data_IF_981799494076
#
_entry.id   IF_981799494076
#
_cell.length_a   1.000
_cell.length_b   1.000
_cell.length_c   1.000
_cell.angle_alpha   90.00
_cell.angle_beta   90.00
_cell.angle_gamma   90.00
#
_symmetry.space_group_name_H-M   'P 1'
#
loop_
_entity.id
_entity.type
_entity.pdbx_description
1 polymer ?
#
# COMPACT_ATOMS: atom_id res chain seq x y z
N UNK A 1 5.04 29.27 -26.59
CA UNK A 1 3.58 28.77 -26.75
C UNK A 1 4.00 26.96 -26.96
N UNK A 2 4.29 26.47 -27.85
CA UNK A 2 4.48 24.98 -27.99
C UNK A 2 5.49 24.37 -27.44
N UNK A 3 6.40 24.55 -26.87
CA UNK A 3 7.62 24.23 -26.46
C UNK A 3 6.65 23.87 -24.64
N UNK A 4 6.17 24.95 -24.48
CA UNK A 4 5.50 25.47 -22.68
C UNK A 4 5.04 23.94 -22.56
N UNK A 5 3.88 24.25 -23.40
CA UNK A 5 3.08 22.63 -23.19
C UNK A 5 3.61 21.64 -23.30
N UNK A 6 4.66 21.10 -24.02
CA UNK A 6 5.66 20.11 -23.80
C UNK A 6 5.75 19.77 -22.59
N UNK A 7 7.20 21.00 -22.02
CA UNK A 7 7.81 20.84 -21.06
C UNK A 7 6.93 20.49 -19.95
N UNK A 8 5.43 21.11 -20.01
CA UNK A 8 4.56 20.74 -19.13
C UNK A 8 3.97 19.51 -18.86
N UNK A 9 3.79 18.75 -19.68
CA UNK A 9 3.55 17.46 -19.85
C UNK A 9 4.57 16.34 -19.80
N UNK A 10 5.59 16.91 -19.92
CA UNK A 10 7.01 16.11 -19.45
C UNK A 10 6.98 15.96 -18.06
N UNK A 11 7.04 16.79 -17.39
CA UNK A 11 6.74 17.15 -15.78
C UNK A 11 6.00 16.63 -15.22
N UNK A 12 4.49 17.09 -15.68
CA UNK A 12 3.65 16.29 -15.34
C UNK A 12 3.58 14.27 -15.57
N UNK A 13 4.33 13.79 -16.01
CA UNK A 13 4.41 12.62 -16.35
C UNK A 13 5.58 11.81 -15.16
N UNK A 14 6.34 12.65 -15.45
CA UNK A 14 7.48 12.41 -14.39
C UNK A 14 7.00 12.56 -12.95
N UNK A 15 6.41 13.38 -12.57
CA UNK A 15 5.51 13.09 -11.48
C UNK A 15 4.67 11.95 -11.01
N UNK A 16 3.93 12.13 -11.79
CA UNK A 16 2.89 10.73 -12.05
C UNK A 16 3.90 9.78 -12.22
N UNK A 17 4.90 9.36 -12.46
CA UNK A 17 5.58 7.95 -12.26
C UNK A 17 6.11 7.81 -11.33
N UNK A 18 7.05 9.14 -11.22
CA UNK A 18 7.25 9.12 -9.28
C UNK A 18 6.64 9.23 -7.87
N UNK A 19 5.29 9.14 -8.30
CA UNK A 19 4.32 8.94 -7.46
C UNK A 19 3.57 7.57 -7.48
N UNK A 20 4.02 6.67 -8.34
CA UNK A 20 3.79 5.48 -8.40
C UNK A 20 4.56 4.53 -8.04
N UNK A 21 5.40 4.82 -8.24
CA UNK A 21 6.77 4.46 -7.87
C UNK A 21 6.80 4.41 -6.26
N UNK A 22 6.63 5.72 -5.53
CA UNK A 22 6.60 5.98 -4.10
C UNK A 22 5.46 4.97 -3.62
N UNK A 23 4.33 4.72 -3.92
CA UNK A 23 3.61 3.89 -3.42
C UNK A 23 3.89 2.61 -3.65
N UNK A 24 4.40 2.20 -4.40
CA UNK A 24 4.46 0.69 -4.79
C UNK A 24 5.63 0.35 -3.52
N UNK A 25 7.27 1.22 -3.46
CA UNK A 25 7.62 1.29 -2.50
C UNK A 25 6.72 1.36 -0.71
N UNK A 26 5.96 2.13 -0.70
CA UNK A 26 5.55 2.27 0.82
C UNK A 26 4.73 1.33 0.42
N UNK A 27 4.05 0.55 0.22
CA UNK A 27 2.95 -0.75 -0.03
C UNK A 27 3.74 -1.66 0.21
N UNK A 28 5.24 -1.89 -0.28
CA UNK A 28 6.30 -3.06 -0.20
C UNK A 28 6.34 -3.26 1.18
N UNK A 29 6.84 -1.63 1.36
CA UNK A 29 7.51 -1.80 2.89
C UNK A 29 6.33 -2.01 4.21
N UNK A 30 4.96 -1.72 3.98
CA UNK A 30 4.11 -2.11 4.97
C UNK A 30 4.12 -3.85 4.81
N UNK A 31 3.85 -4.21 3.65
CA UNK A 31 3.73 -5.34 3.15
C UNK A 31 4.62 -6.12 3.84
N UNK A 32 5.97 -5.84 3.93
CA UNK A 32 7.22 -6.97 4.39
C UNK A 32 7.02 -6.53 5.96
N UNK A 33 6.25 -5.45 6.70
CA UNK A 33 6.68 -5.30 8.01
C UNK A 33 5.22 -6.14 8.67
N UNK A 34 4.70 -5.99 7.96
CA UNK A 34 3.18 -7.45 8.01
C UNK A 34 3.83 -8.67 8.03
N UNK A 35 4.70 -9.01 7.18
CA UNK A 35 5.11 -10.52 6.48
C UNK A 35 5.75 -11.08 7.93
N UNK A 36 7.21 -9.99 8.38
CA UNK A 36 7.94 -10.67 9.49
C UNK A 36 7.31 -10.37 10.62
N UNK A 37 5.99 -9.40 10.74
CA UNK A 37 5.62 -9.85 11.88
C UNK A 37 4.83 -11.47 11.97
N UNK A 38 4.01 -11.79 10.68
CA UNK A 38 3.60 -12.96 11.07
C UNK A 38 4.57 -14.17 11.18
N UNK A 39 5.82 -14.07 10.54
CA UNK A 39 6.68 -14.37 10.95
C UNK A 39 7.42 -14.90 12.45
N UNK A 40 7.50 -14.26 12.93
CA UNK A 40 7.55 -13.61 14.80
C UNK A 40 6.77 -14.89 15.35
N UNK A 41 5.09 -14.40 15.16
CA UNK A 41 3.85 -15.25 15.33
C UNK A 41 4.26 -16.72 15.00
N UNK A 42 4.89 -17.07 13.74
CA UNK A 42 4.89 -18.90 13.67
C UNK A 42 6.17 -19.24 14.28
N UNK A 43 7.43 -17.99 13.86
CA UNK A 43 7.93 -18.53 14.64
C UNK A 43 8.54 -19.31 16.11
N UNK A 44 7.48 -18.37 16.92
CA UNK A 44 7.28 -18.76 17.77
C UNK A 44 6.44 -19.86 18.47
N UNK A 45 5.61 -19.99 17.29
CA UNK A 45 4.34 -20.89 17.53
C UNK A 45 5.13 -22.38 17.04
N UNK A 46 5.98 -22.71 15.96
CA UNK A 46 7.03 -23.73 15.20
C UNK A 46 7.94 -23.66 16.26
N UNK A 47 8.45 -23.65 17.36
CA UNK A 47 9.99 -23.40 17.84
C UNK A 47 8.98 -23.89 19.82
N UNK A 48 7.99 -24.11 19.88
CA UNK A 48 7.67 -24.42 21.50
C UNK A 48 7.06 -23.43 22.24
N UNK A 49 6.32 -22.32 21.81
CA UNK A 49 6.41 -20.50 22.07
C UNK A 49 7.36 -20.20 22.82
N UNK A 50 8.55 -20.09 21.98
CA UNK A 50 10.08 -19.48 22.24
C UNK A 50 9.52 -18.03 22.11
N UNK A 51 9.92 -17.08 23.08
CA UNK A 51 9.61 -16.23 23.38
C UNK A 51 10.22 -14.55 22.60
N UNK A 52 11.93 -15.24 22.34
CA UNK A 52 12.71 -14.81 21.01
C UNK A 52 13.07 -15.35 20.07
N UNK A 53 12.51 -15.82 19.31
CA UNK A 53 12.55 -16.63 17.98
C UNK A 53 13.57 -15.76 17.84
N UNK A 54 14.92 -16.65 16.82
CA UNK A 54 15.83 -15.73 15.98
C UNK A 54 15.24 -15.42 14.72
N UNK A 55 16.60 -14.57 13.78
CA UNK A 55 15.92 -14.22 13.22
C UNK A 55 16.00 -15.12 11.65
N UNK A 56 16.49 -16.26 11.74
CA UNK A 56 16.22 -17.45 10.70
C UNK A 56 15.34 -18.19 10.84
N UNK A 57 15.00 -18.37 12.51
CA UNK A 57 13.93 -19.02 12.53
C UNK A 57 12.25 -18.48 12.08
N UNK A 58 12.17 -16.63 12.02
CA UNK A 58 11.51 -16.15 12.38
C UNK A 58 11.33 -16.49 10.82
N UNK A 59 12.29 -16.11 9.61
CA UNK A 59 12.19 -16.31 8.70
C UNK A 59 12.46 -17.75 7.40
N UNK A 60 12.71 -18.88 8.36
CA UNK A 60 12.35 -20.00 7.49
C UNK A 60 10.72 -20.48 7.95
N UNK A 61 10.37 -20.16 9.74
CA UNK A 61 8.83 -20.27 9.85
C UNK A 61 7.57 -19.55 8.23
N UNK A 62 8.33 -18.54 8.58
CA UNK A 62 7.47 -17.83 7.52
C UNK A 62 7.61 -17.94 6.03
N UNK A 63 8.97 -18.39 5.92
CA UNK A 63 8.82 -19.43 4.34
C UNK A 63 7.99 -20.37 4.31
N UNK A 64 8.29 -21.22 4.81
CA UNK A 64 6.85 -22.68 4.91
C UNK A 64 5.88 -22.52 5.22
N UNK A 65 5.29 -21.50 5.77
CA UNK A 65 3.37 -21.17 5.68
C UNK A 65 3.16 -20.67 4.23
N UNK A 66 3.90 -19.71 3.61
CA UNK A 66 3.52 -19.26 3.12
C UNK A 66 3.56 -20.08 1.08
N UNK A 67 4.25 -20.40 1.56
CA UNK A 67 4.79 -21.66 0.70
C UNK A 67 4.18 -22.29 0.18
N UNK A 68 3.42 -22.73 1.65
CA UNK A 68 1.90 -23.89 2.13
C UNK A 68 1.04 -23.65 1.84
N UNK A 69 0.50 -22.23 2.20
CA UNK A 69 -0.94 -21.46 2.44
C UNK A 69 -0.94 -20.39 1.66
N UNK A 70 -0.02 -19.86 0.99
CA UNK A 70 -0.13 -18.60 0.58
C UNK A 70 0.82 -17.96 -0.64
N UNK A 71 0.87 -18.55 -2.20
CA UNK A 71 1.70 -18.71 -2.97
C UNK A 71 1.77 -17.39 -3.50
N UNK A 72 0.68 -16.48 -3.79
CA UNK A 72 1.17 -15.03 -4.15
C UNK A 72 2.19 -13.96 -3.23
N UNK A 73 1.77 -14.42 -2.23
CA UNK A 73 2.44 -13.86 -0.95
C UNK A 73 4.00 -14.33 -0.81
N UNK A 74 4.20 -15.61 -1.04
CA UNK A 74 5.37 -16.15 -1.27
C UNK A 74 6.47 -15.77 -2.62
N UNK A 75 5.75 -15.45 -3.58
CA UNK A 75 6.07 -14.66 -4.52
C UNK A 75 6.70 -12.92 -4.41
N UNK A 76 5.78 -12.63 -3.63
CA UNK A 76 5.97 -11.39 -3.00
C UNK A 76 7.70 -11.01 -2.04
N UNK A 77 7.52 -12.38 -1.40
CA UNK A 77 8.53 -12.83 -0.03
C UNK A 77 9.78 -12.95 -1.14
N UNK A 78 9.46 -13.67 -1.95
CA UNK A 78 10.95 -14.04 -2.36
C UNK A 78 11.55 -12.96 -3.15
N UNK A 79 10.71 -11.72 -3.74
CA UNK A 79 11.18 -10.83 -4.42
C UNK A 79 11.73 -9.49 -3.54
N UNK A 80 10.99 -9.73 -2.61
CA UNK A 80 11.36 -8.33 -1.30
C UNK A 80 12.26 -9.07 0.30
N UNK A 81 12.51 -10.30 -0.28
CA UNK A 81 13.34 -11.03 1.19
C UNK A 81 13.91 -9.87 1.89
N UNK A 82 14.93 -8.93 0.83
CA UNK A 82 16.07 -8.05 1.78
C UNK A 82 15.04 -7.02 2.54
N UNK A 83 13.81 -6.92 2.19
CA UNK A 83 13.20 -6.04 2.55
C UNK A 83 12.51 -6.31 4.07
N UNK A 84 12.05 -7.28 3.85
CA UNK A 84 11.34 -8.32 5.03
C UNK A 84 12.07 -8.61 6.22
N UNK A 85 13.31 -8.70 6.15
CA UNK A 85 14.43 -9.21 6.82
C UNK A 85 14.74 -8.19 7.94
N UNK A 86 15.20 -6.82 7.09
CA UNK A 86 15.45 -5.57 7.47
C UNK A 86 14.17 -5.35 8.98
N UNK A 87 13.38 -5.58 8.64
CA UNK A 87 12.41 -5.27 9.55
C UNK A 87 13.03 -5.48 11.03
N UNK A 88 13.58 -6.46 11.05
CA UNK A 88 14.36 -7.01 12.25
C UNK A 88 15.01 -5.75 12.72
N UNK A 89 15.68 -4.45 12.52
CA UNK A 89 15.97 -3.61 13.20
C UNK A 89 14.50 -2.47 13.65
N UNK A 90 13.73 -2.71 13.31
CA UNK A 90 12.56 -2.00 14.14
C UNK A 90 11.50 -2.77 14.98
N UNK A 91 11.54 -3.98 14.48
CA UNK A 91 10.16 -5.16 15.25
C UNK A 91 11.22 -5.89 16.57
N UNK A 92 11.00 -5.77 17.86
CA UNK A 92 11.36 -6.47 18.82
C UNK A 92 10.30 -8.08 19.39
N UNK A 93 11.00 -9.24 19.24
CA UNK A 93 10.17 -10.21 19.06
C UNK A 93 9.29 -10.65 20.54
N UNK A 94 10.59 -10.02 21.51
CA UNK A 94 10.09 -10.25 22.96
C UNK A 94 8.61 -9.40 23.16
N UNK A 95 8.92 -7.89 22.71
CA UNK A 95 7.77 -7.06 23.39
C UNK A 95 6.40 -7.51 22.65
N UNK A 96 6.11 -8.01 21.43
CA UNK A 96 5.02 -8.57 20.04
C UNK A 96 4.92 -9.63 21.22
N UNK A 97 5.13 -10.46 22.03
CA UNK A 97 5.25 -11.89 22.02
C UNK A 97 4.80 -12.28 23.72
N UNK A 98 5.34 -11.19 24.29
CA UNK A 98 5.27 -10.83 26.32
C UNK A 98 3.88 -11.02 25.97
N UNK A 99 2.88 -10.71 25.63
CA UNK A 99 1.40 -10.33 25.98
C UNK A 99 0.98 -12.16 26.30
N UNK A 100 1.19 -12.80 24.57
CA UNK A 100 0.14 -13.43 24.12
C UNK A 100 0.91 -14.56 25.04
N UNK A 101 2.08 -14.87 25.19
CA UNK A 101 2.35 -16.13 25.97
C UNK A 101 2.52 -15.96 27.19
N UNK A 102 1.88 -14.53 27.99
CA UNK A 102 1.52 -14.79 29.38
C UNK A 102 -0.03 -15.58 29.67
N UNK A 103 -0.38 -15.80 28.53
CA UNK A 103 -1.90 -16.28 28.53
C UNK A 103 -1.53 -18.03 27.89
N UNK A 104 -0.78 -18.87 28.93
CA UNK A 104 -0.79 -20.21 28.59
C UNK A 104 -1.58 -21.27 28.06
N UNK A 105 -2.71 -21.33 28.29
CA UNK A 105 -3.47 -21.42 27.95
C UNK A 105 -4.29 -21.53 26.67
N UNK A 106 -3.80 -20.01 26.04
CA UNK A 106 -4.69 -19.69 24.94
C UNK A 106 -3.75 -19.38 24.15
N UNK A 107 -1.95 -19.27 24.09
CA UNK A 107 -1.35 -18.96 23.88
C UNK A 107 -0.93 -19.33 22.31
N UNK A 108 -1.06 -20.82 21.76
CA UNK A 108 -0.81 -21.37 20.89
C UNK A 108 -1.97 -20.93 19.69
N UNK A 109 -3.53 -20.74 20.44
CA UNK A 109 -4.78 -20.42 19.57
C UNK A 109 -4.26 -19.18 19.18
N UNK A 110 -3.77 -17.87 20.22
CA UNK A 110 -3.41 -16.54 19.88
C UNK A 110 -2.54 -16.54 18.76
N UNK A 111 -1.26 -16.74 18.78
CA UNK A 111 -0.26 -16.72 17.97
C UNK A 111 -0.60 -17.05 16.47
N UNK A 112 -1.29 -18.38 16.23
CA UNK A 112 -1.92 -18.16 14.74
C UNK A 112 -2.87 -17.42 14.50
N UNK A 113 -4.01 -16.89 15.66
CA UNK A 113 -4.77 -15.93 14.94
C UNK A 113 -4.16 -14.61 14.66
N UNK A 114 -3.07 -14.25 15.52
CA UNK A 114 -2.25 -13.08 14.99
C UNK A 114 -1.49 -13.30 13.50
N UNK A 115 -0.77 -14.56 13.50
CA UNK A 115 -0.12 -14.39 12.33
C UNK A 115 -1.00 -14.69 11.19
N UNK A 116 -2.11 -15.01 11.18
CA UNK A 116 -3.16 -14.78 10.25
C UNK A 116 -3.67 -13.29 9.87
N UNK A 117 -3.77 -12.73 11.00
CA UNK A 117 -4.00 -10.96 10.79
C UNK A 117 -3.15 -10.66 10.15
N UNK A 118 -1.73 -10.66 10.09
CA UNK A 118 -0.54 -9.73 9.88
C UNK A 118 -1.07 -10.04 8.41
N UNK A 119 -0.91 -11.92 8.00
CA UNK A 119 -1.01 -12.37 6.70
C UNK A 119 -2.17 -11.49 5.66
N UNK A 120 -2.91 -11.21 6.54
CA UNK A 120 -4.47 -10.53 5.70
C UNK A 120 -4.21 -9.31 5.61
N UNK A 121 -3.54 -8.44 6.71
CA UNK A 121 -3.00 -7.13 6.76
C UNK A 121 -2.00 -6.97 5.35
N UNK A 122 -0.73 -7.77 5.42
CA UNK A 122 -0.03 -7.81 4.45
C UNK A 122 -1.09 -7.91 2.62
N UNK A 123 -1.62 -8.66 3.02
CA UNK A 123 -2.48 -8.77 1.59
C UNK A 123 -3.10 -7.52 0.93
N UNK A 124 -3.73 -6.91 2.22
CA UNK A 124 -4.64 -5.76 1.86
C UNK A 124 -3.90 -4.68 1.13
N UNK A 125 -2.49 -4.44 2.17
CA UNK A 125 -1.58 -3.06 1.99
C UNK A 125 -1.15 -3.58 -0.15
N UNK A 126 -0.77 -4.63 -0.42
CA UNK A 126 -0.42 -4.51 -1.53
C UNK A 126 -1.72 -5.00 -2.40
N UNK A 127 -3.26 -5.20 -2.26
CA UNK A 127 -3.76 -5.09 -2.87
C UNK A 127 -4.26 -3.41 -3.44
N UNK A 128 -4.07 -2.57 -2.03
CA UNK A 128 -4.79 -1.53 -2.23
C UNK A 128 -3.59 -0.64 -3.13
N UNK A 129 -2.50 -0.87 -2.92
CA UNK A 129 -1.49 -0.61 -3.85
C UNK A 129 -1.67 -0.48 -5.26
N UNK A 130 -2.14 -2.20 -5.51
CA UNK A 130 -2.59 -2.45 -7.07
C UNK A 130 -3.39 -1.76 -7.32
N UNK A 131 -4.60 -1.59 -7.06
CA UNK A 131 -6.25 -0.67 -7.22
C UNK A 131 -5.79 1.19 -7.00
N UNK A 132 -4.80 1.65 -6.42
CA UNK A 132 -4.24 2.77 -6.78
C UNK A 132 -3.58 2.67 -7.67
N UNK A 133 -2.54 1.75 -8.60
CA UNK A 133 -2.22 1.89 -9.76
C UNK A 133 -3.10 2.00 -10.56
N UNK A 134 -3.71 1.23 -10.77
CA UNK A 134 -5.28 0.79 -11.88
C UNK A 134 -5.57 1.90 -12.13
N UNK A 135 -5.92 3.27 -11.20
CA UNK A 135 -6.39 4.24 -11.25
C UNK A 135 -5.65 5.05 -11.53
N UNK A 136 -4.60 5.33 -10.90
CA UNK A 136 -3.33 5.86 -11.67
C UNK A 136 -3.45 6.20 -13.47
N UNK A 137 -3.17 4.40 -13.57
CA UNK A 137 -3.59 4.20 -14.79
C UNK A 137 -4.40 4.55 -15.74
N UNK A 138 -5.47 4.56 -15.43
CA UNK A 138 -6.80 5.07 -15.81
C UNK A 138 -6.64 6.53 -16.18
N UNK A 139 -6.50 7.14 -14.91
CA UNK A 139 -5.98 8.78 -15.06
C UNK A 139 -5.23 9.18 -15.97
N UNK A 140 -3.83 8.54 -16.59
CA UNK A 140 -2.77 8.43 -17.27
C UNK A 140 -3.26 8.47 -18.67
N UNK A 141 -4.17 7.64 -18.94
CA UNK A 141 -5.17 7.80 -20.28
C UNK A 141 -5.70 8.40 -20.85
N UNK A 142 -6.66 8.98 -19.63
CA UNK A 142 -7.60 10.01 -19.60
C UNK A 142 -6.95 11.46 -19.97
N UNK A 143 -6.18 11.67 -19.80
CA UNK A 143 -5.03 12.76 -20.05
C UNK A 143 -4.50 12.70 -20.81
N UNK A 144 -4.47 11.75 -21.58
CA UNK A 144 -3.46 11.68 -23.24
C UNK A 144 -4.69 12.20 -23.68
N UNK A 145 -6.11 11.38 -23.31
CA UNK A 145 -7.11 11.15 -24.65
C UNK A 145 -8.26 13.10 -24.35
N UNK A 146 -7.63 13.47 -23.45
CA UNK A 146 -8.34 15.18 -23.51
C UNK A 146 -7.44 15.92 -24.37
N UNK A 147 -7.58 16.21 -25.47
CA UNK A 147 -7.17 17.29 -26.17
C UNK A 147 -7.94 18.30 -25.19
N UNK A 148 -7.63 19.46 -24.56
CA UNK A 148 -8.15 20.53 -23.90
C UNK A 148 -9.45 20.64 -23.60
N UNK A 149 -9.81 20.44 -22.14
CA UNK A 149 -10.73 20.91 -21.63
C UNK A 149 -11.32 22.05 -22.38
N UNK A 150 -11.98 22.13 -23.35
CA UNK A 150 -12.90 23.65 -23.14
C UNK A 150 -13.03 24.33 -21.91
N UNK A 151 -12.49 24.77 -21.15
CA UNK A 151 -13.23 25.46 -19.65
C UNK A 151 -14.11 26.23 -19.99
N UNK A 152 -15.58 25.69 -20.40
CA UNK A 152 -16.78 26.28 -20.68
C UNK A 152 -16.94 27.04 -19.32
N UNK A 153 -17.02 28.41 -19.01
CA UNK A 153 -16.87 28.95 -17.92
C UNK A 153 -18.48 29.25 -18.14
N UNK A 154 -19.09 28.31 -17.04
CA UNK A 154 -20.33 28.81 -16.48
C UNK A 154 -20.35 29.93 -15.93
N UNK A 155 -20.93 31.07 -16.17
CA UNK A 155 -20.98 32.32 -15.26
C UNK A 155 -22.78 31.91 -15.17
N UNK A 156 -23.20 32.44 -14.04
CA UNK A 156 -24.29 32.43 -13.46
C UNK A 156 -24.22 34.11 -13.84
N UNK A 157 -25.14 34.06 -14.95
CA UNK A 157 -26.19 35.42 -15.26
C UNK A 157 -27.55 35.20 -14.13
N UNK A 158 -26.46 36.04 -12.88
CA UNK A 158 -27.66 36.62 -11.84
C UNK A 158 -28.20 38.12 -12.92
N UNK A 159 -29.11 38.29 -13.36
CA UNK A 159 -30.06 39.21 -13.97
C UNK A 159 -29.79 40.31 -13.63
N UNK A 160 -29.06 41.14 -14.96
CA UNK A 160 -29.69 42.53 -14.89
C UNK A 160 -30.66 42.83 -16.07
N UNK A 161 -31.72 43.19 -15.56
CA UNK A 161 -32.86 43.52 -16.67
C UNK A 161 -32.44 45.10 -16.84
N UNK A 162 -31.98 45.48 -18.06
CA UNK A 162 -31.87 46.72 -18.47
C UNK A 162 -33.11 46.75 -19.06
N UNK A 163 -33.72 47.72 -18.16
CA UNK A 163 -34.50 48.57 -18.93
C UNK A 163 -34.41 49.05 -20.14
N UNK A 164 -35.29 49.30 -20.82
CA UNK A 164 -35.42 50.13 -21.94
C UNK A 164 -35.44 51.47 -21.86
N UNK A 165 -34.36 52.05 -22.49
CA UNK A 165 -35.02 53.42 -22.81
C UNK A 165 -35.10 53.58 -24.19
N UNK A 166 -36.01 53.54 -24.91
CA UNK A 166 -36.35 54.15 -26.24
C UNK A 166 -37.93 54.57 -26.12
N UNK A 167 -38.08 55.59 -25.77
CA UNK A 167 -39.41 56.20 -26.31
C UNK A 167 -38.67 57.59 -27.04
N UNK A 168 -38.52 57.35 -28.34
CA UNK A 168 -38.61 58.35 -29.17
C UNK A 168 -39.82 58.34 -30.47
N UNK A 169 -40.73 59.63 -29.95
CA UNK A 169 -41.64 60.32 -30.82
C UNK A 169 -42.91 61.39 -29.93
#
# INVERSE_FOLDING_TARGET
MRSDSKAAEGRYRQRLDAFREGITTGANEIGARHLYRAGIYWASFDNEMIHEPLHDMIINSLQIHLQEKYPDLYSFFLRNKNTVSSQSESLEPSTMLSRILRRKDKAEGLLRASAELEINNSKRALERAEQLKERLKTWKEGINVRNKPEAICIVEQHGVEEKKLEELT
#
